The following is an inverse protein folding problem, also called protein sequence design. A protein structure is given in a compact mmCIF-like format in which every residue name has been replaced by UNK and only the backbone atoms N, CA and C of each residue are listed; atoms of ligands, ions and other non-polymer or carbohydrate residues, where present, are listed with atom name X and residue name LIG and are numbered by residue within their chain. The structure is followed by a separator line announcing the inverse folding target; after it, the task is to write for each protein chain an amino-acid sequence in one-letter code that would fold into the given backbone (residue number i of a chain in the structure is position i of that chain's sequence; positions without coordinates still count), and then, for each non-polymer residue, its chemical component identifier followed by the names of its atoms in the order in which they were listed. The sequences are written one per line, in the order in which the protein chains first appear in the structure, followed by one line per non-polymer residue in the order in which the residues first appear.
data_IF_567181682592
#
_entry.id   IF_567181682592
#
_cell.length_a   1.000
_cell.length_b   1.000
_cell.length_c   1.000
_cell.angle_alpha   90.00
_cell.angle_beta   90.00
_cell.angle_gamma   90.00
#
_symmetry.space_group_name_H-M   'P 1'
#
loop_
_entity.id
_entity.type
_entity.pdbx_description
1 polymer ?
#
# COMPACT_ATOMS: atom_id res chain seq x y z
N UNK A 1 -13.40 64.57 -47.86
CA UNK A 1 -14.48 64.26 -48.75
C UNK A 1 -14.35 63.25 -49.29
N UNK A 2 -15.07 62.23 -49.26
CA UNK A 2 -15.85 61.58 -48.32
C UNK A 2 -16.02 59.94 -48.73
N UNK A 3 -14.99 59.19 -48.56
CA UNK A 3 -15.12 57.56 -48.50
C UNK A 3 -16.53 57.00 -48.32
N UNK A 4 -17.15 55.55 -48.60
CA UNK A 4 -18.11 55.03 -48.58
C UNK A 4 -17.86 53.58 -48.20
N UNK A 5 -17.59 53.30 -46.62
CA UNK A 5 -17.99 52.23 -46.51
C UNK A 5 -19.32 51.16 -46.68
N UNK A 6 -19.38 50.05 -47.81
CA UNK A 6 -20.07 49.41 -47.60
C UNK A 6 -20.39 48.21 -46.76
N UNK A 7 -20.32 48.44 -45.01
CA UNK A 7 -20.09 47.57 -44.05
C UNK A 7 -21.26 46.45 -44.05
N UNK A 8 -20.81 45.21 -44.41
CA UNK A 8 -21.37 43.73 -44.38
C UNK A 8 -21.80 44.08 -43.35
N UNK A 9 -23.49 44.45 -43.03
CA UNK A 9 -24.01 44.12 -41.62
C UNK A 9 -24.39 42.36 -41.62
N UNK A 10 -24.08 41.62 -40.06
CA UNK A 10 -24.84 40.68 -39.98
C UNK A 10 -26.10 40.83 -39.58
N UNK A 11 -26.48 39.92 -40.72
CA UNK A 11 -28.21 39.96 -40.71
C UNK A 11 -28.73 38.58 -41.10
N UNK A 12 -28.39 37.42 -39.94
CA UNK A 12 -29.44 36.91 -39.70
C UNK A 12 -29.09 35.90 -38.56
N UNK A 13 -29.78 35.73 -37.45
CA UNK A 13 -30.00 34.53 -36.26
C UNK A 13 -30.49 33.64 -36.97
N UNK A 14 -29.80 33.04 -38.03
CA UNK A 14 -30.52 32.01 -38.61
C UNK A 14 -30.54 30.94 -37.23
N UNK A 15 -32.19 30.90 -36.84
CA UNK A 15 -32.32 30.12 -35.74
C UNK A 15 -31.80 28.96 -36.18
N UNK A 16 -31.32 28.08 -35.41
CA UNK A 16 -31.09 26.43 -35.68
C UNK A 16 -32.38 25.81 -34.98
N UNK A 17 -33.66 25.86 -36.60
CA UNK A 17 -34.31 25.36 -36.07
C UNK A 17 -34.81 23.91 -35.20
N UNK A 18 -34.73 23.43 -34.40
CA UNK A 18 -34.82 22.09 -33.51
C UNK A 18 -36.18 21.85 -34.30
N UNK A 19 -36.43 20.77 -35.26
CA UNK A 19 -37.09 19.70 -35.69
C UNK A 19 -37.31 18.71 -35.32
N UNK A 20 -36.46 18.46 -34.11
CA UNK A 20 -37.03 17.00 -33.31
C UNK A 20 -38.75 17.15 -32.51
N UNK A 21 -39.04 16.03 -33.46
CA UNK A 21 -40.68 15.10 -32.30
C UNK A 21 -41.86 15.88 -32.91
N UNK A 22 -42.22 16.20 -34.07
CA UNK A 22 -43.71 15.27 -34.48
C UNK A 22 -44.06 15.46 -35.68
N UNK A 23 -44.06 14.39 -36.91
CA UNK A 23 -44.54 14.33 -37.73
C UNK A 23 -44.25 13.01 -38.14
N UNK A 24 -45.02 11.80 -36.78
CA UNK A 24 -44.95 10.81 -37.79
C UNK A 24 -46.14 10.61 -38.11
N UNK A 25 -46.37 10.26 -39.44
CA UNK A 25 -48.01 9.90 -40.05
C UNK A 25 -47.76 11.31 -41.22
N UNK A 26 -47.64 10.69 -42.49
CA UNK A 26 -48.02 11.64 -43.51
C UNK A 26 -46.87 11.94 -44.43
N UNK A 27 -45.58 11.42 -44.44
CA UNK A 27 -44.91 11.79 -46.06
C UNK A 27 -44.06 11.13 -45.85
N UNK A 28 -44.57 9.76 -46.71
CA UNK A 28 -43.80 8.55 -47.83
C UNK A 28 -43.31 10.27 -49.17
N UNK A 29 -42.38 9.57 -49.50
CA UNK A 29 -41.92 10.15 -50.71
C UNK A 29 -41.73 12.12 -51.43
N UNK A 30 -40.70 12.23 -50.40
CA UNK A 30 -40.12 13.38 -50.80
C UNK A 30 -38.14 13.43 -50.54
N UNK A 31 -37.53 12.75 -51.93
CA UNK A 31 -35.86 12.49 -51.61
C UNK A 31 -35.86 14.62 -51.67
N UNK A 32 -35.10 14.37 -50.65
CA UNK A 32 -34.32 15.90 -50.16
C UNK A 32 -32.56 15.33 -50.36
N UNK A 33 -32.68 15.85 -51.67
CA UNK A 33 -31.17 15.64 -52.19
C UNK A 33 -29.80 15.98 -51.18
N UNK A 34 -30.00 15.96 -49.78
CA UNK A 34 -29.04 16.43 -49.02
C UNK A 34 -27.95 17.15 -49.41
N UNK A 35 -27.23 18.01 -50.19
CA UNK A 35 -26.12 18.20 -50.61
C UNK A 35 -25.12 18.35 -49.16
N UNK A 36 -24.45 17.40 -49.15
CA UNK A 36 -23.06 17.22 -48.35
C UNK A 36 -22.06 17.91 -49.58
N UNK A 37 -20.97 18.89 -49.06
CA UNK A 37 -20.36 19.66 -49.62
C UNK A 37 -18.90 18.79 -49.54
N UNK A 38 -18.84 17.48 -48.83
CA UNK A 38 -17.41 16.73 -49.07
C UNK A 38 -17.75 15.24 -49.94
N UNK A 39 -18.80 15.34 -50.02
CA UNK A 39 -18.97 14.20 -50.78
C UNK A 39 -18.70 14.44 -52.53
N UNK A 40 -19.31 15.46 -53.23
CA UNK A 40 -18.98 16.10 -54.54
C UNK A 40 -17.46 16.81 -54.87
N UNK A 41 -16.89 17.44 -53.72
CA UNK A 41 -15.57 17.78 -53.94
C UNK A 41 -14.31 16.91 -53.48
N UNK A 42 -14.17 16.10 -54.35
CA UNK A 42 -12.38 15.76 -54.44
C UNK A 42 -11.57 15.80 -52.93
N UNK A 43 -11.23 17.15 -53.48
CA UNK A 43 -10.30 18.23 -52.41
C UNK A 43 -10.85 18.10 -51.18
N UNK A 44 -12.31 18.45 -50.90
CA UNK A 44 -12.71 18.63 -49.57
C UNK A 44 -12.84 17.22 -48.72
N UNK A 45 -13.07 16.40 -49.37
CA UNK A 45 -13.20 14.92 -49.25
C UNK A 45 -11.83 14.10 -48.68
N UNK A 46 -11.18 14.42 -49.43
CA UNK A 46 -9.51 13.89 -49.36
C UNK A 46 -8.84 14.62 -47.95
N UNK A 47 -8.83 15.96 -47.76
CA UNK A 47 -9.10 16.74 -46.48
C UNK A 47 -9.67 16.42 -45.09
N UNK A 48 -11.02 15.95 -45.49
CA UNK A 48 -11.41 15.10 -44.68
C UNK A 48 -10.83 14.48 -43.38
N UNK A 49 -10.75 13.24 -44.76
CA UNK A 49 -10.23 12.00 -44.72
C UNK A 49 -9.04 11.97 -44.01
N UNK A 50 -7.92 12.67 -44.86
CA UNK A 50 -6.16 12.91 -43.97
C UNK A 50 -6.56 13.69 -42.56
N UNK A 51 -7.44 14.48 -42.13
CA UNK A 51 -7.80 14.90 -40.84
C UNK A 51 -8.24 13.85 -39.98
N UNK A 52 -9.17 12.84 -40.43
CA UNK A 52 -9.82 11.52 -38.95
C UNK A 52 -8.45 11.06 -39.26
N UNK A 53 -7.82 10.38 -40.09
CA UNK A 53 -6.63 9.48 -40.22
C UNK A 53 -6.10 10.23 -39.23
N UNK A 54 -5.38 11.45 -39.37
CA UNK A 54 -4.72 11.77 -38.09
C UNK A 54 -5.17 11.78 -36.92
N UNK A 55 -6.85 12.06 -36.66
CA UNK A 55 -6.96 12.11 -35.18
C UNK A 55 -7.19 10.04 -34.67
N UNK A 56 -7.12 9.11 -35.76
CA UNK A 56 -7.37 8.04 -35.43
C UNK A 56 -6.10 7.71 -34.94
N UNK A 57 -4.86 8.01 -36.21
CA UNK A 57 -3.47 7.51 -35.43
C UNK A 57 -2.94 8.33 -33.90
N UNK A 58 -3.52 9.42 -33.77
CA UNK A 58 -2.81 10.07 -32.31
C UNK A 58 -3.89 9.10 -31.26
N UNK A 59 -5.18 8.82 -31.28
CA UNK A 59 -6.04 8.14 -30.14
C UNK A 59 -5.02 6.81 -30.19
N UNK A 60 -4.63 5.84 -31.16
CA UNK A 60 -4.08 4.50 -31.56
C UNK A 60 -2.49 4.80 -30.66
N UNK A 61 -2.01 5.91 -31.14
CA UNK A 61 -0.24 5.96 -30.19
C UNK A 61 -0.61 6.60 -28.49
N UNK A 62 -1.77 6.79 -28.28
CA UNK A 62 -2.04 7.44 -27.15
C UNK A 62 -2.47 6.07 -26.49
N UNK A 63 -3.53 5.03 -27.18
CA UNK A 63 -3.57 3.99 -26.50
C UNK A 63 -2.80 3.18 -26.16
N UNK A 64 -1.41 3.32 -26.73
CA UNK A 64 -0.52 2.22 -27.06
C UNK A 64 0.46 2.41 -25.96
N UNK A 65 0.43 3.84 -25.64
CA UNK A 65 1.09 4.86 -24.33
C UNK A 65 0.71 4.23 -23.35
N UNK A 66 -1.24 4.32 -23.05
CA UNK A 66 -1.00 3.97 -21.99
C UNK A 66 -1.25 2.50 -21.63
N UNK A 67 -1.37 1.62 -22.21
CA UNK A 67 -1.21 0.28 -22.45
C UNK A 67 0.40 0.11 -21.96
N UNK A 68 1.38 0.52 -22.22
CA UNK A 68 2.41 0.81 -22.08
C UNK A 68 2.94 1.41 -20.87
N UNK A 69 2.38 2.49 -20.51
CA UNK A 69 2.26 3.11 -18.94
C UNK A 69 2.07 2.43 -17.82
N UNK A 70 1.04 1.37 -18.27
CA UNK A 70 0.25 0.42 -17.19
C UNK A 70 1.12 -0.79 -17.06
N UNK A 71 1.65 -1.22 -18.19
CA UNK A 71 2.98 -2.47 -18.06
C UNK A 71 4.03 -2.09 -17.06
N UNK A 72 4.29 -0.92 -17.57
CA UNK A 72 5.95 -0.23 -16.44
C UNK A 72 5.34 0.17 -15.01
N UNK A 73 3.95 0.52 -14.52
CA UNK A 73 3.55 0.66 -13.25
C UNK A 73 3.74 -0.46 -12.78
N UNK A 74 2.82 -2.06 -13.46
CA UNK A 74 3.08 -3.59 -12.64
C UNK A 74 5.01 -3.38 -12.49
N UNK A 75 5.36 -3.56 -13.66
CA UNK A 75 6.69 -4.10 -13.53
C UNK A 75 7.56 -2.82 -12.11
N UNK A 76 7.15 -1.67 -12.31
CA UNK A 76 7.83 -0.86 -10.48
C UNK A 76 7.00 -1.49 -9.08
N UNK A 77 5.59 -1.81 -9.22
CA UNK A 77 5.66 -2.52 -8.46
C UNK A 77 6.02 -3.80 -8.07
N UNK A 78 6.19 -5.06 -8.63
CA UNK A 78 6.77 -6.02 -8.77
C UNK A 78 7.84 -5.72 -8.26
N UNK A 79 9.02 -4.79 -8.77
CA UNK A 79 10.52 -4.30 -8.22
C UNK A 79 10.21 -3.75 -6.77
N UNK A 80 9.21 -3.38 -5.86
CA UNK A 80 9.02 -2.71 -4.66
C UNK A 80 8.77 -4.05 -3.97
N UNK A 81 8.04 -5.09 -4.03
CA UNK A 81 7.20 -5.65 -3.70
C UNK A 81 8.47 -6.81 -3.51
N UNK A 82 9.42 -7.07 -4.89
CA UNK A 82 10.76 -7.70 -4.62
C UNK A 82 11.72 -7.49 -3.24
N UNK A 83 11.54 -5.95 -3.21
CA UNK A 83 12.41 -5.21 -2.91
C UNK A 83 11.90 -5.33 -0.91
N UNK A 84 10.60 -5.68 -0.70
CA UNK A 84 9.76 -5.37 0.47
C UNK A 84 10.34 -6.77 0.74
N UNK A 85 10.02 -8.01 0.19
CA UNK A 85 10.15 -9.45 0.72
C UNK A 85 11.60 -9.96 1.13
N UNK A 86 12.44 -8.97 -0.05
CA UNK A 86 14.35 -9.17 0.42
C UNK A 86 14.12 -9.03 1.80
N UNK A 87 13.72 -8.03 2.42
CA UNK A 87 13.70 -6.92 3.79
C UNK A 87 12.74 -7.82 4.78
N UNK A 88 11.64 -8.50 4.46
CA UNK A 88 11.32 -9.17 5.69
C UNK A 88 11.58 -10.69 5.33
N UNK A 89 11.95 -11.14 4.61
CA UNK A 89 12.64 -11.94 4.83
C UNK A 89 14.42 -11.95 5.49
N UNK A 90 14.92 -10.95 5.57
CA UNK A 90 15.98 -10.70 6.08
C UNK A 90 15.92 -10.21 7.64
N UNK A 91 14.76 -9.45 7.73
CA UNK A 91 14.13 -9.69 9.29
C UNK A 91 13.72 -10.52 9.95
N UNK A 92 13.26 -11.70 9.62
CA UNK A 92 12.72 -13.10 9.51
C UNK A 92 13.91 -13.59 10.26
N UNK A 93 14.89 -13.82 9.51
CA UNK A 93 16.54 -14.88 9.24
C UNK A 93 16.92 -13.89 10.86
N UNK A 94 17.21 -12.52 10.75
CA UNK A 94 17.47 -12.11 11.98
C UNK A 94 16.51 -12.64 13.21
N UNK A 95 15.20 -12.20 13.33
CA UNK A 95 14.42 -12.94 14.43
C UNK A 95 15.23 -14.16 14.78
N UNK A 96 15.32 -15.61 14.01
CA UNK A 96 15.50 -16.66 13.86
C UNK A 96 16.63 -16.29 14.22
N UNK A 97 17.55 -15.99 13.99
CA UNK A 97 18.81 -16.19 14.56
C UNK A 97 19.33 -15.36 16.36
N UNK A 98 18.30 -14.42 16.69
CA UNK A 98 17.99 -13.96 17.79
C UNK A 98 17.15 -14.74 18.77
N UNK A 99 16.49 -15.81 18.22
CA UNK A 99 15.64 -17.02 18.89
C UNK A 99 17.00 -18.16 18.90
N UNK A 100 17.71 -18.49 18.01
CA UNK A 100 18.69 -19.46 18.24
C UNK A 100 19.51 -18.84 19.31
N UNK A 101 20.35 -17.75 19.72
CA UNK A 101 21.02 -17.72 20.41
C UNK A 101 20.28 -17.61 21.77
N UNK A 102 19.29 -16.95 21.99
CA UNK A 102 18.25 -16.95 23.32
C UNK A 102 18.50 -18.48 23.91
N UNK A 103 17.92 -19.54 22.72
CA UNK A 103 17.61 -20.70 23.44
C UNK A 103 19.23 -21.26 23.38
N UNK A 104 20.46 -21.13 22.88
CA UNK A 104 21.84 -21.37 23.30
C UNK A 104 21.65 -20.98 24.38
N UNK A 105 21.89 -19.55 24.92
CA UNK A 105 21.99 -18.73 26.26
C UNK A 105 21.48 -19.66 27.27
N UNK A 106 19.89 -20.01 27.19
CA UNK A 106 19.39 -21.11 27.85
C UNK A 106 19.78 -22.23 28.22
N UNK A 107 20.56 -22.76 27.14
CA UNK A 107 20.84 -24.50 27.36
C UNK A 107 22.17 -24.30 28.27
N UNK A 108 23.07 -23.01 28.15
CA UNK A 108 24.27 -22.74 28.37
C UNK A 108 24.53 -22.35 29.80
N UNK A 109 22.78 -21.47 30.43
CA UNK A 109 22.51 -21.40 31.39
C UNK A 109 22.04 -23.03 32.35
N UNK A 110 21.73 -23.22 31.54
CA UNK A 110 20.90 -24.99 32.34
C UNK A 110 21.93 -25.80 32.11
N UNK A 111 23.01 -25.83 31.63
CA UNK A 111 23.84 -26.65 31.86
C UNK A 111 25.15 -26.33 32.96
N UNK A 112 25.32 -24.94 32.92
CA UNK A 112 25.98 -24.32 34.39
C UNK A 112 25.58 -24.23 35.41
N UNK A 113 24.16 -24.14 35.72
CA UNK A 113 23.55 -24.42 36.75
C UNK A 113 23.42 -26.28 37.16
N UNK A 114 23.63 -27.23 36.15
CA UNK A 114 23.88 -28.42 36.38
C UNK A 114 24.64 -28.85 36.99
N UNK A 115 24.33 -29.84 38.53
CA UNK A 115 25.55 -30.34 39.63
C UNK A 115 26.81 -30.36 38.51
N UNK A 116 26.63 -31.30 37.57
CA UNK A 116 27.62 -31.51 36.58
C UNK A 116 28.97 -30.85 36.10
N UNK A 117 28.39 -29.45 35.80
CA UNK A 117 29.22 -28.42 35.31
C UNK A 117 29.52 -28.08 36.93
N UNK A 118 28.80 -27.65 38.00
CA UNK A 118 29.55 -27.30 39.36
C UNK A 118 30.53 -28.16 39.86
N UNK A 119 30.24 -29.57 39.92
CA UNK A 119 31.75 -30.46 39.90
C UNK A 119 32.09 -30.50 39.17
N UNK A 120 32.78 -29.86 38.26
CA UNK A 120 33.51 -29.74 37.41
C UNK A 120 34.17 -28.61 37.07
N UNK A 121 33.63 -27.95 37.85
CA UNK A 121 34.61 -26.59 38.15
C UNK A 121 34.94 -26.61 39.17
N UNK A 122 34.59 -27.51 40.28
CA UNK A 122 34.76 -26.91 41.32
C UNK A 122 36.26 -28.21 41.93
N UNK A 123 36.54 -29.14 41.07
CA UNK A 123 37.38 -30.49 41.23
C UNK A 123 38.72 -29.64 40.14
N UNK A 124 38.27 -29.28 39.22
CA UNK A 124 39.14 -29.22 38.40
C UNK A 124 39.94 -27.35 38.40
N UNK A 125 39.07 -26.57 38.69
CA UNK A 125 39.57 -25.20 38.95
C UNK A 125 39.60 -25.03 40.34
N UNK A 126 38.97 -25.44 41.23
CA UNK A 126 39.27 -24.49 42.87
C UNK A 126 39.68 -25.74 43.94
N UNK A 127 40.21 -26.73 42.84
CA UNK A 127 40.58 -28.55 43.29
C UNK A 127 39.73 -29.18 44.81
N UNK A 128 38.46 -28.74 44.78
CA UNK A 128 37.86 -29.10 45.76
C UNK A 128 37.43 -30.88 45.46
N UNK A 129 37.39 -31.93 46.70
CA UNK A 129 37.29 -32.57 46.63
C UNK A 129 35.33 -33.07 47.36
N UNK A 130 35.27 -34.28 47.02
CA UNK A 130 33.73 -34.85 47.92
C UNK A 130 34.32 -34.93 48.99
N UNK A 131 33.83 -34.32 50.18
CA UNK A 131 34.20 -34.33 51.56
C UNK A 131 33.76 -36.10 51.96
N UNK A 132 34.59 -35.77 52.86
CA UNK A 132 34.28 -37.24 54.32
C UNK A 132 33.02 -37.57 54.55
N UNK A 133 32.26 -38.66 54.85
CA UNK A 133 31.12 -38.49 56.08
C UNK A 133 31.39 -37.69 57.82
N UNK A 134 32.69 -38.37 58.02
CA UNK A 134 33.03 -37.50 59.04
C UNK A 134 33.05 -36.07 59.02
N UNK A 135 32.78 -35.28 58.07
CA UNK A 135 33.06 -33.58 57.74
C UNK A 135 31.88 -32.82 57.67
N UNK A 136 30.64 -33.87 57.60
CA UNK A 136 29.07 -33.30 57.45
C UNK A 136 28.58 -32.75 58.48
N UNK A 137 28.76 -31.48 58.74
CA UNK A 137 28.05 -31.00 59.66
C UNK A 137 26.48 -30.46 59.20
N UNK A 138 25.08 -30.65 59.64
CA UNK A 138 23.53 -30.70 59.52
C UNK A 138 23.41 -29.52 60.02
N UNK A 139 22.87 -28.52 59.27
CA UNK A 139 22.62 -27.02 60.18
C UNK A 139 21.16 -26.78 59.50
N UNK A 140 20.00 -26.29 60.25
CA UNK A 140 18.84 -25.97 60.19
C UNK A 140 18.90 -24.51 59.63
N UNK A 141 18.02 -24.28 58.64
CA UNK A 141 17.92 -23.32 57.88
C UNK A 141 16.76 -22.97 58.13
N UNK A 142 16.15 -21.46 58.64
CA UNK A 142 15.11 -20.88 58.53
C UNK A 142 14.72 -20.10 57.47
N UNK A 143 13.34 -20.67 56.77
CA UNK A 143 13.00 -20.48 55.87
C UNK A 143 11.83 -19.42 56.02
N UNK A 144 12.59 -17.99 55.15
CA UNK A 144 12.38 -16.80 55.24
C UNK A 144 11.96 -16.79 53.64
N UNK A 145 10.61 -17.09 53.55
CA UNK A 145 9.63 -16.66 52.30
C UNK A 145 9.78 -14.92 51.75
N UNK A 146 10.33 -14.62 51.43
CA UNK A 146 10.32 -13.40 50.80
C UNK A 146 9.90 -13.36 49.35
N UNK A 147 8.49 -13.12 49.59
CA UNK A 147 7.77 -13.36 48.37
C UNK A 147 8.01 -11.99 47.77
N UNK A 148 8.40 -11.04 47.01
CA UNK A 148 8.48 -9.96 46.42
C UNK A 148 7.43 -9.78 45.11
N UNK A 149 6.35 -10.04 45.75
CA UNK A 149 5.09 -9.77 44.79
C UNK A 149 5.48 -8.55 44.02
N UNK A 150 6.13 -8.81 42.46
CA UNK A 150 6.54 -7.81 41.67
C UNK A 150 4.86 -6.84 41.34
N UNK A 151 4.67 -6.03 41.75
CA UNK A 151 3.71 -5.43 41.42
C UNK A 151 3.37 -4.87 40.02
N UNK A 152 1.80 -5.77 39.57
CA UNK A 152 1.18 -6.12 38.39
C UNK A 152 1.67 -4.48 37.63
N UNK A 153 2.53 -4.44 36.32
CA UNK A 153 2.66 -3.66 35.55
C UNK A 153 1.27 -3.45 34.63
N UNK A 154 0.24 -4.45 34.62
CA UNK A 154 -0.59 -4.67 33.71
C UNK A 154 -2.14 -3.61 34.11
N UNK A 155 -1.58 -2.79 34.84
CA UNK A 155 -2.90 -1.57 34.62
C UNK A 155 -2.70 -0.62 34.06
N UNK A 156 -1.42 -0.02 33.73
CA UNK A 156 -1.07 0.93 32.81
C UNK A 156 -1.12 0.88 31.18
N UNK A 157 -1.10 -0.67 30.94
CA UNK A 157 -1.91 -1.00 29.79
C UNK A 157 -3.35 -0.64 29.42
N UNK A 158 -4.07 -0.97 30.60
CA UNK A 158 -5.53 -1.20 30.52
C UNK A 158 -5.73 0.58 30.26
N UNK A 159 -4.98 1.31 31.12
CA UNK A 159 -5.09 3.18 30.91
C UNK A 159 -4.98 3.40 29.87
N UNK A 160 -3.84 3.03 29.21
CA UNK A 160 -2.85 3.45 28.30
C UNK A 160 -4.03 3.11 26.66
N UNK A 161 -5.15 2.02 26.91
CA UNK A 161 -6.10 1.67 25.77
C UNK A 161 -7.26 2.45 25.99
N UNK A 162 -7.61 2.61 27.49
CA UNK A 162 -8.92 3.15 26.99
C UNK A 162 -9.12 5.24 26.98
N UNK A 163 -7.81 5.26 27.18
CA UNK A 163 -7.17 6.70 26.98
C UNK A 163 -7.00 6.93 25.51
N UNK A 164 -6.66 6.00 24.99
CA UNK A 164 -6.37 6.04 23.20
C UNK A 164 -7.95 6.19 22.75
N UNK A 165 -8.74 5.49 23.10
CA UNK A 165 -10.29 4.72 22.91
C UNK A 165 -10.83 6.29 22.97
N UNK A 166 -10.67 6.45 23.99
CA UNK A 166 -11.29 8.30 24.41
C UNK A 166 -11.17 9.18 23.45
N UNK A 167 -9.84 9.24 23.15
CA UNK A 167 -9.19 10.54 22.01
C UNK A 167 -10.06 10.26 20.92
N UNK A 168 -9.56 8.89 20.70
CA UNK A 168 -10.47 8.56 18.94
C UNK A 168 -11.83 9.15 19.00
N UNK A 169 -12.62 8.84 19.94
CA UNK A 169 -13.71 8.94 20.20
C UNK A 169 -14.14 10.88 19.81
N UNK A 170 -13.90 11.20 20.53
CA UNK A 170 -13.59 12.49 20.68
C UNK A 170 -13.24 13.51 19.08
N UNK A 171 -12.02 12.86 18.52
CA UNK A 171 -11.75 13.10 17.07
C UNK A 171 -12.64 12.73 16.02
N UNK A 172 -13.73 11.67 15.78
CA UNK A 172 -14.40 11.24 15.32
C UNK A 172 -16.04 12.31 15.58
N UNK A 173 -16.08 12.22 16.71
CA UNK A 173 -16.93 13.74 17.20
C UNK A 173 -16.79 14.92 16.33
N UNK A 174 -16.07 15.19 16.17
CA UNK A 174 -15.33 16.53 16.11
C UNK A 174 -15.59 17.18 14.43
N UNK A 175 -15.82 15.68 14.08
CA UNK A 175 -15.99 15.90 11.77
C UNK A 175 -17.72 15.93 12.05
N UNK A 176 -18.72 15.74 12.62
CA UNK A 176 -19.91 15.99 12.26
C UNK A 176 -20.78 17.12 13.21
#
# INVERSE_FOLDING_TARGET
MAGRDSKYIYGSAAEKIKHEQQLNSYSSAANSEYYDPYEQNAVLKSKKLARNNARLKKRIMINMFLVFGMCAIIMFRYAQISQMNYDNNNLSKQYTALQNENAQLTLDIEKARSLQSIREIAENRLDMHSPEKSQIVYISVPKQDVTILAAKQEARLVEMVRDIGGGIKKFLGSFN
#
